data_IF_640090170578
#
_entry.id   IF_640090170578
#
_cell.length_a   1.000
_cell.length_b   1.000
_cell.length_c   1.000
_cell.angle_alpha   90.00
_cell.angle_beta   90.00
_cell.angle_gamma   90.00
#
_symmetry.space_group_name_H-M   'P 1'
#
loop_
_entity.id
_entity.type
_entity.pdbx_description
1 polymer ?
#
# COMPACT_ATOMS: atom_id res chain seq x y z
N UNK A 1 -17.96 -0.82 -12.17
CA UNK A 1 -16.70 -1.80 -12.59
C UNK A 1 -16.31 -1.89 -13.89
N UNK A 2 -17.16 -2.54 -15.02
CA UNK A 2 -16.73 -2.68 -16.31
C UNK A 2 -16.35 -2.18 -17.11
N UNK A 3 -16.56 -1.02 -17.32
CA UNK A 3 -16.07 0.14 -18.23
C UNK A 3 -14.67 0.49 -17.66
N UNK A 4 -14.12 0.46 -16.57
CA UNK A 4 -12.80 0.49 -16.28
C UNK A 4 -12.01 -0.72 -16.12
N UNK A 5 -12.24 -1.66 -16.31
CA UNK A 5 -11.45 -2.61 -16.48
C UNK A 5 -11.36 -3.57 -17.55
N UNK A 6 -12.72 -3.35 -18.65
CA UNK A 6 -12.59 -3.79 -20.10
C UNK A 6 -12.48 -2.79 -20.66
N UNK A 7 -12.22 -1.67 -20.65
CA UNK A 7 -12.09 -0.44 -21.74
C UNK A 7 -10.94 0.32 -21.49
N UNK A 8 -10.28 -0.19 -22.46
CA UNK A 8 -8.64 0.80 -22.48
C UNK A 8 -8.59 2.25 -23.14
N UNK A 9 -10.11 2.42 -23.90
CA UNK A 9 -10.32 3.81 -23.83
C UNK A 9 -10.57 4.89 -22.14
N UNK A 10 -11.04 3.98 -21.20
CA UNK A 10 -11.65 4.98 -19.85
C UNK A 10 -10.15 5.51 -19.43
N UNK A 11 -10.31 6.74 -18.99
CA UNK A 11 -9.46 7.39 -18.53
C UNK A 11 -8.97 6.43 -17.20
N UNK A 12 -9.44 5.37 -16.27
CA UNK A 12 -9.28 4.95 -15.47
C UNK A 12 -8.54 3.45 -15.78
N UNK A 13 -8.70 2.91 -17.16
CA UNK A 13 -8.20 1.96 -17.37
C UNK A 13 -6.75 1.37 -16.76
N UNK A 14 -5.71 2.10 -16.75
CA UNK A 14 -3.94 1.70 -16.45
C UNK A 14 -4.30 2.00 -15.41
N UNK A 15 -5.48 1.88 -13.82
CA UNK A 15 -5.32 1.49 -12.61
C UNK A 15 -6.48 0.57 -12.23
N UNK A 16 -6.89 -0.15 -13.67
CA UNK A 16 -7.89 -1.46 -13.37
C UNK A 16 -7.41 -2.11 -14.48
N UNK A 17 -8.27 -2.53 -15.39
CA UNK A 17 -7.98 -3.43 -16.85
C UNK A 17 -6.32 -3.35 -16.98
N UNK A 18 -5.80 -2.37 -16.92
CA UNK A 18 -3.94 -2.35 -17.50
C UNK A 18 -3.32 -3.09 -16.64
N UNK A 19 -3.58 -3.18 -15.56
CA UNK A 19 -3.22 -4.82 -14.31
C UNK A 19 -3.61 -5.48 -14.25
N UNK A 20 -4.58 -6.03 -15.02
CA UNK A 20 -5.31 -7.31 -15.39
C UNK A 20 -6.44 -7.50 -14.57
N UNK A 21 -6.97 -6.84 -14.01
CA UNK A 21 -7.98 -6.80 -13.15
C UNK A 21 -9.22 -6.82 -13.84
N UNK A 22 -10.23 -8.24 -13.41
CA UNK A 22 -11.29 -8.56 -14.17
C UNK A 22 -12.61 -8.19 -12.73
N UNK A 23 -13.51 -8.06 -13.75
CA UNK A 23 -14.95 -8.64 -12.98
C UNK A 23 -15.01 -9.99 -13.22
N UNK A 24 -15.42 -11.05 -12.78
CA UNK A 24 -16.00 -12.37 -12.87
C UNK A 24 -17.07 -12.44 -13.66
N UNK A 25 -16.98 -13.53 -14.33
CA UNK A 25 -18.21 -13.97 -15.65
C UNK A 25 -19.56 -14.45 -14.94
N UNK A 26 -19.79 -14.93 -13.74
CA UNK A 26 -21.00 -14.64 -12.61
C UNK A 26 -21.81 -13.34 -13.04
N UNK A 27 -20.68 -12.33 -12.73
CA UNK A 27 -21.11 -10.81 -12.89
C UNK A 27 -21.71 -10.52 -14.25
N UNK A 28 -21.16 -11.12 -15.04
CA UNK A 28 -21.74 -10.07 -16.26
C UNK A 28 -23.77 -10.83 -16.63
N UNK A 29 -24.10 -11.59 -15.97
CA UNK A 29 -25.59 -11.39 -15.72
C UNK A 29 -25.51 -10.11 -14.71
N UNK A 30 -26.50 -9.30 -14.25
CA UNK A 30 -26.66 -8.14 -13.87
C UNK A 30 -27.51 -9.01 -12.59
N UNK A 31 -28.38 -10.10 -12.81
CA UNK A 31 -29.22 -10.56 -11.72
C UNK A 31 -28.36 -11.36 -10.58
N UNK A 32 -27.20 -11.73 -11.28
CA UNK A 32 -26.62 -12.38 -10.01
C UNK A 32 -25.48 -11.46 -9.36
N UNK A 33 -24.85 -10.59 -9.53
CA UNK A 33 -24.43 -9.62 -9.24
C UNK A 33 -25.53 -8.58 -8.21
N UNK A 34 -26.90 -8.81 -8.54
CA UNK A 34 -27.87 -8.07 -7.73
C UNK A 34 -27.96 -8.94 -6.68
N UNK A 35 -28.49 -9.95 -6.97
CA UNK A 35 -28.79 -11.13 -5.43
C UNK A 35 -27.05 -11.44 -4.83
N UNK A 36 -26.01 -11.31 -5.01
CA UNK A 36 -25.10 -10.81 -4.56
C UNK A 36 -25.34 -9.65 -3.49
N UNK A 37 -25.20 -8.54 -4.11
CA UNK A 37 -25.26 -6.88 -3.59
C UNK A 37 -26.32 -7.17 -2.47
N UNK A 38 -27.38 -7.67 -2.47
CA UNK A 38 -28.17 -7.76 -1.58
C UNK A 38 -28.42 -8.61 -0.35
N UNK A 39 -27.34 -9.62 -0.76
CA UNK A 39 -27.44 -10.71 0.59
C UNK A 39 -26.17 -10.28 0.86
N UNK A 40 -25.22 -9.27 0.63
CA UNK A 40 -24.13 -8.76 1.48
C UNK A 40 -24.25 -7.18 1.95
N UNK A 41 -25.53 -7.09 2.03
CA UNK A 41 -25.69 -5.70 2.96
C UNK A 41 -25.59 -4.56 2.01
N UNK A 42 -25.67 -4.60 0.68
CA UNK A 42 -26.24 -3.33 -0.21
C UNK A 42 -27.02 -2.25 0.66
N UNK A 43 -26.12 -0.87 0.61
CA UNK A 43 -26.89 -0.01 1.14
C UNK A 43 -26.57 1.67 0.11
N UNK A 44 -27.39 2.18 0.21
CA UNK A 44 -27.29 3.60 -0.87
C UNK A 44 -25.96 4.20 -0.45
N UNK A 45 -25.95 4.18 1.21
CA UNK A 45 -24.70 4.72 1.33
C UNK A 45 -23.19 4.24 1.46
N UNK A 46 -23.30 3.01 0.89
CA UNK A 46 -21.82 2.37 0.64
C UNK A 46 -21.69 1.92 -0.99
N UNK A 47 -20.48 2.10 -1.15
CA UNK A 47 -20.14 1.40 -2.33
C UNK A 47 -19.24 0.34 -2.42
N UNK A 48 -19.48 -0.37 -3.41
CA UNK A 48 -18.66 -1.13 -4.04
C UNK A 48 -17.27 -1.29 -3.74
N UNK A 49 -16.22 -2.04 -2.93
CA UNK A 49 -14.91 -1.72 -2.95
C UNK A 49 -14.24 -3.43 -3.12
N UNK A 50 -13.02 -3.08 -3.39
CA UNK A 50 -12.26 -4.90 -3.47
C UNK A 50 -11.37 -5.10 -2.11
N UNK A 51 -11.39 -6.03 -1.06
CA UNK A 51 -10.99 -6.48 -0.15
C UNK A 51 -9.25 -6.22 -0.24
N UNK A 52 -8.79 -6.92 -1.57
CA UNK A 52 -7.63 -7.38 -2.11
C UNK A 52 -7.71 -5.85 -3.58
N UNK A 53 -7.13 -4.74 -3.12
CA UNK A 53 -7.05 -3.75 -3.81
C UNK A 53 -6.09 -4.24 -5.45
N UNK A 54 -5.49 -5.19 -5.31
CA UNK A 54 -4.65 -5.72 -6.41
C UNK A 54 -5.59 -7.19 -7.32
N UNK A 55 -6.81 -7.43 -6.53
CA UNK A 55 -7.32 -8.83 -6.77
C UNK A 55 -8.73 -7.91 -7.72
N UNK A 56 -9.59 -9.02 -8.34
CA UNK A 56 -10.99 -8.76 -9.24
C UNK A 56 -11.94 -8.10 -8.44
N UNK A 57 -12.95 -8.10 -9.36
CA UNK A 57 -14.20 -7.90 -8.24
C UNK A 57 -14.65 -9.30 -8.75
N UNK A 58 -14.98 -9.92 -7.64
CA UNK A 58 -15.81 -11.31 -7.11
C UNK A 58 -15.79 -11.28 -5.53
N UNK A 59 -17.46 -11.87 -5.41
CA UNK A 59 -17.84 -12.33 -4.39
C UNK A 59 -17.12 -12.30 -3.21
N UNK A 60 -15.81 -13.28 -3.14
CA UNK A 60 -14.58 -13.47 -2.52
C UNK A 60 -13.95 -12.07 -2.23
N UNK A 61 -13.61 -11.26 -2.93
CA UNK A 61 -12.62 -10.34 -3.12
C UNK A 61 -13.25 -8.44 -3.01
N UNK A 62 -15.27 -8.59 -2.87
CA UNK A 62 -15.50 -7.30 -2.97
C UNK A 62 -16.66 -6.96 -1.70
N UNK A 63 -16.47 -6.11 -1.01
CA UNK A 63 -17.42 -5.57 -0.42
C UNK A 63 -18.29 -4.53 -0.44
N UNK A 64 -19.50 -4.21 0.68
CA UNK A 64 -19.92 -2.92 0.57
C UNK A 64 -18.70 -1.95 1.69
N UNK A 65 -18.66 -0.95 1.21
CA UNK A 65 -17.57 0.03 1.81
C UNK A 65 -18.15 1.25 1.69
N UNK A 66 -17.74 2.18 2.98
CA UNK A 66 -17.83 3.71 3.41
C UNK A 66 -16.94 4.43 2.51
N UNK A 67 -16.84 5.70 2.46
CA UNK A 67 -15.64 6.58 1.67
C UNK A 67 -14.44 6.47 2.84
N UNK A 68 -14.60 6.27 4.05
CA UNK A 68 -13.58 5.93 4.47
C UNK A 68 -12.53 4.38 4.78
N UNK A 69 -13.65 3.70 4.74
CA UNK A 69 -12.90 2.34 4.07
C UNK A 69 -12.53 2.39 2.65
N UNK A 70 -12.96 2.75 1.74
CA UNK A 70 -12.42 2.85 0.58
C UNK A 70 -11.17 3.22 0.56
N UNK A 71 -10.72 4.96 0.91
CA UNK A 71 -10.04 5.53 0.86
C UNK A 71 -8.61 5.25 1.95
N UNK A 72 -8.69 4.29 3.04
CA UNK A 72 -7.65 3.37 3.49
C UNK A 72 -7.36 1.99 2.80
N UNK A 73 -7.76 1.77 1.75
CA UNK A 73 -7.86 0.64 1.02
C UNK A 73 -6.33 1.19 -0.73
N UNK A 74 -6.86 2.61 -0.40
CA UNK A 74 -6.26 3.17 -1.45
C UNK A 74 -4.44 3.08 -1.54
N UNK A 75 -4.18 2.13 -2.82
CA UNK A 75 -2.42 1.90 -2.73
C UNK A 75 -1.68 3.19 -2.46
N UNK A 76 -1.59 4.18 -2.22
CA UNK A 76 -1.27 6.03 -2.05
C UNK A 76 -0.57 5.41 -0.63
N UNK A 77 -1.72 5.14 -0.09
CA UNK A 77 -2.02 4.92 1.70
C UNK A 77 -0.21 4.42 1.89
N UNK A 78 0.28 4.92 3.18
CA UNK A 78 1.80 4.46 3.84
C UNK A 78 0.91 3.45 5.02
N UNK A 79 0.83 2.04 4.84
CA UNK A 79 0.38 1.04 5.71
C UNK A 79 1.92 0.87 6.48
N UNK A 80 1.67 0.69 8.03
CA UNK A 80 2.57 0.62 8.58
C UNK A 80 1.79 -0.40 9.62
N UNK A 81 3.04 -1.59 10.22
CA UNK A 81 2.58 -2.94 10.93
C UNK A 81 3.14 -2.37 12.26
N UNK A 82 2.45 -2.21 13.25
CA UNK A 82 3.09 -2.67 14.56
C UNK A 82 2.20 -3.52 15.70
N UNK A 83 2.84 -4.67 16.06
CA UNK A 83 2.60 -6.03 17.20
C UNK A 83 1.71 -6.47 16.45
N UNK A 84 1.73 -6.95 15.27
CA UNK A 84 0.80 -7.75 14.59
C UNK A 84 -0.53 -6.88 13.74
N UNK A 85 -0.07 -5.89 13.94
CA UNK A 85 -1.56 -4.88 13.24
C UNK A 85 -1.17 -3.76 12.34
N UNK A 86 -1.67 -4.00 11.30
CA UNK A 86 -1.32 -2.80 10.50
C UNK A 86 -2.40 -1.81 10.10
N UNK A 87 -2.42 -0.57 9.27
CA UNK A 87 -3.21 0.43 9.72
C UNK A 87 -2.39 1.41 8.93
N UNK A 88 -3.17 2.43 7.94
CA UNK A 88 -3.00 3.12 7.45
C UNK A 88 -2.41 4.34 8.31
N UNK A 89 -0.99 5.23 7.95
CA UNK A 89 -0.67 6.20 8.50
C UNK A 89 -1.19 6.92 9.68
N UNK A 90 -2.51 7.79 8.71
CA UNK A 90 -3.21 8.26 9.17
C UNK A 90 -4.61 7.63 10.30
N UNK A 91 -4.31 6.31 9.82
CA UNK A 91 -4.94 5.30 11.17
C UNK A 91 -4.19 5.31 12.44
N UNK A 92 -2.95 4.93 12.12
CA UNK A 92 -2.19 5.04 13.60
C UNK A 92 -2.06 6.64 14.28
N UNK A 93 -2.06 7.84 12.95
CA UNK A 93 -1.97 8.79 13.88
C UNK A 93 -3.19 9.73 14.63
N UNK A 94 -4.66 8.94 14.34
CA UNK A 94 -5.72 8.92 15.25
C UNK A 94 -5.38 8.59 16.46
N UNK A 95 -5.30 6.94 16.29
CA UNK A 95 -5.03 5.89 17.55
C UNK A 95 -3.92 6.42 18.55
N UNK A 96 -2.98 7.36 17.71
CA UNK A 96 -2.08 7.53 19.00
C UNK A 96 -2.55 9.26 19.46
N UNK A 97 -3.47 9.83 18.73
CA UNK A 97 -4.09 11.35 19.23
C UNK A 97 -3.48 12.39 18.31
N UNK A 98 -2.24 11.75 17.50
CA UNK A 98 -1.00 13.25 17.04
C UNK A 98 -1.76 13.67 15.39
N UNK A 99 -1.75 14.82 14.97
CA UNK A 99 -1.54 15.15 13.74
C UNK A 99 -1.03 14.30 12.21
N UNK A 100 -2.21 14.27 11.75
CA UNK A 100 -1.52 13.76 10.29
C UNK A 100 0.19 14.36 9.91
N UNK A 101 0.15 15.44 9.39
CA UNK A 101 1.51 16.82 9.70
C UNK A 101 2.18 15.70 10.52
N UNK A 102 2.46 15.15 11.35
CA UNK A 102 3.28 15.18 12.69
C UNK A 102 3.50 13.93 12.08
N UNK A 103 3.08 13.01 12.04
CA UNK A 103 2.85 11.55 11.79
C UNK A 103 3.79 11.67 10.79
N UNK A 104 3.27 12.30 9.09
CA UNK A 104 4.72 11.87 7.65
C UNK A 104 5.85 12.90 8.28
N UNK A 105 5.99 13.63 9.27
CA UNK A 105 7.24 14.64 9.76
C UNK A 105 7.89 13.45 10.52
N UNK A 106 7.37 12.38 10.86
CA UNK A 106 8.21 11.51 11.65
C UNK A 106 8.70 10.19 11.07
N UNK A 107 7.93 10.03 9.88
CA UNK A 107 8.30 9.13 8.68
C UNK A 107 9.28 9.73 7.79
N UNK A 108 9.19 10.89 7.27
CA UNK A 108 10.17 11.99 6.78
C UNK A 108 11.96 11.52 7.63
N UNK A 109 11.56 11.91 9.11
CA UNK A 109 12.84 11.53 9.39
C UNK A 109 13.06 10.14 9.89
N UNK A 110 12.97 9.39 9.44
CA UNK A 110 13.18 7.90 8.71
C UNK A 110 12.97 7.61 10.17
N UNK A 111 11.82 7.45 11.62
CA UNK A 111 11.38 7.30 12.57
C UNK A 111 10.80 6.05 12.35
N UNK A 112 10.87 4.97 12.99
CA UNK A 112 10.65 3.32 12.39
C UNK A 112 9.26 3.33 13.81
N UNK A 113 8.21 2.48 12.89
CA UNK A 113 7.37 1.95 13.96
C UNK A 113 7.22 2.06 15.06
N UNK A 114 8.42 1.69 15.87
CA UNK A 114 8.56 1.40 17.58
C UNK A 114 8.20 2.78 18.09
N UNK A 115 9.62 4.00 17.37
CA UNK A 115 9.85 4.63 17.75
C UNK A 115 8.63 5.44 17.76
N UNK A 116 7.87 5.65 16.78
CA UNK A 116 6.64 6.41 16.27
C UNK A 116 5.81 6.14 17.18
N UNK A 117 5.46 5.24 17.74
CA UNK A 117 4.39 4.42 18.50
C UNK A 117 4.85 4.68 20.51
N UNK A 118 6.14 4.73 20.53
CA UNK A 118 6.52 4.58 22.04
C UNK A 118 7.14 5.96 22.32
N UNK A 119 7.47 6.63 21.34
CA UNK A 119 8.35 8.30 21.90
C UNK A 119 7.04 9.43 21.67
N UNK A 120 6.80 10.66 22.72
CA UNK A 120 5.43 11.06 22.84
C UNK A 120 5.80 12.46 22.04
N UNK A 121 5.00 13.38 21.69
CA UNK A 121 5.69 14.55 21.07
C UNK A 121 6.36 15.22 22.10
N UNK A 122 7.48 16.27 21.40
CA UNK A 122 8.54 16.73 21.49
C UNK A 122 9.86 15.62 22.05
N UNK A 123 9.76 14.44 22.42
CA UNK A 123 10.44 13.26 22.54
C UNK A 123 11.69 13.21 21.87
N UNK A 124 13.10 13.07 22.40
CA UNK A 124 13.99 12.87 21.39
C UNK A 124 14.38 11.26 20.92
N UNK A 125 14.95 10.91 20.23
CA UNK A 125 15.01 9.45 19.43
C UNK A 125 16.20 9.18 20.60
N UNK A 126 16.18 7.45 20.90
CA UNK A 126 17.43 7.06 21.04
C UNK A 126 19.02 6.92 21.17
N UNK A 127 19.50 6.47 21.48
CA UNK A 127 20.59 6.33 21.43
C UNK A 127 20.68 4.46 20.22
N UNK A 128 19.90 3.89 20.43
CA UNK A 128 19.51 2.91 19.61
C UNK A 128 19.01 3.19 18.51
N UNK A 129 18.28 4.12 18.35
CA UNK A 129 17.78 4.68 16.96
C UNK A 129 18.74 4.04 15.62
N UNK A 130 18.21 4.09 14.47
CA UNK A 130 18.88 3.77 13.55
C UNK A 130 19.90 4.86 12.91
N UNK A 131 21.15 4.33 12.65
CA UNK A 131 21.86 5.86 12.53
C UNK A 131 21.92 5.86 10.90
N UNK A 132 21.47 5.20 10.56
CA UNK A 132 21.22 4.71 8.70
C UNK A 132 20.07 5.30 8.50
N UNK A 133 19.72 5.53 6.99
CA UNK A 133 18.61 5.68 6.67
C UNK A 133 17.54 4.29 6.52
N UNK A 134 16.71 4.53 7.07
CA UNK A 134 15.58 3.26 6.83
C UNK A 134 14.53 3.72 5.88
N UNK A 135 13.61 2.71 4.74
CA UNK A 135 13.13 2.79 4.26
C UNK A 135 11.58 1.91 4.38
N UNK A 136 10.72 2.44 4.63
CA UNK A 136 8.83 1.29 4.67
C UNK A 136 9.18 0.44 3.47
N UNK A 137 9.57 -0.92 3.65
CA UNK A 137 9.67 -1.97 2.67
C UNK A 137 8.45 -2.98 3.15
N UNK A 138 7.46 -3.46 2.32
CA UNK A 138 6.36 -4.49 2.69
C UNK A 138 5.85 -4.14 4.65
N UNK A 139 5.08 -2.49 4.94
CA UNK A 139 4.59 -2.71 6.06
C UNK A 139 5.92 -2.51 7.09
N UNK A 140 7.25 -2.55 6.65
CA UNK A 140 8.08 -2.23 7.76
C UNK A 140 9.47 -1.57 7.80
N UNK A 141 10.23 -0.71 8.22
CA UNK A 141 11.14 -0.29 8.39
C UNK A 141 12.80 -1.12 8.02
N UNK A 142 13.52 -0.67 6.95
CA UNK A 142 14.06 -1.52 6.94
C UNK A 142 15.27 -0.42 6.09
N UNK A 143 16.58 -0.76 6.72
CA UNK A 143 17.94 -0.09 5.92
C UNK A 143 18.09 -0.93 4.67
N UNK A 144 18.98 -0.38 3.70
CA UNK A 144 18.95 -1.00 2.71
C UNK A 144 20.57 -1.87 2.70
N UNK A 145 20.98 -2.03 3.70
CA UNK A 145 22.08 -3.33 3.98
C UNK A 145 20.71 -4.43 4.55
N UNK A 146 19.90 -4.81 5.41
CA UNK A 146 18.90 -5.01 5.73
C UNK A 146 18.36 -5.76 4.35
N UNK A 147 17.67 -4.57 3.35
CA UNK A 147 17.03 -4.76 1.94
C UNK A 147 17.85 -5.73 1.27
N UNK A 148 19.58 -5.47 1.14
CA UNK A 148 20.14 -6.23 0.62
C UNK A 148 20.05 -8.02 0.71
N UNK A 149 20.19 -7.69 2.20
CA UNK A 149 20.15 -9.46 2.87
C UNK A 149 18.91 -10.36 2.45
N UNK A 150 18.10 -9.48 2.41
CA UNK A 150 16.52 -10.09 1.93
C UNK A 150 16.50 -10.41 0.40
N UNK A 151 16.60 -9.54 -0.49
CA UNK A 151 15.94 -9.44 -1.70
C UNK A 151 17.79 -9.67 -2.57
N UNK A 152 19.33 -10.11 -2.04
CA UNK A 152 20.50 -10.48 -2.78
C UNK A 152 20.54 -9.31 -4.26
N UNK A 153 20.46 -7.95 -3.85
CA UNK A 153 20.92 -7.38 -4.68
C UNK A 153 21.43 -5.83 -3.67
N UNK A 154 22.65 -5.58 -4.46
CA UNK A 154 23.46 -4.86 -3.29
C UNK A 154 22.95 -3.30 -3.36
N UNK A 155 23.52 -2.93 -1.80
CA UNK A 155 22.77 -1.93 -1.33
C UNK A 155 22.95 -0.37 -1.94
N UNK A 156 23.66 -0.43 -3.24
CA UNK A 156 24.41 0.42 -3.86
C UNK A 156 23.14 0.92 -4.94
N UNK A 157 23.18 -0.58 -5.63
CA UNK A 157 22.02 -0.89 -6.34
C UNK A 157 20.23 -0.25 -6.29
N UNK A 158 19.95 -0.85 -4.93
CA UNK A 158 18.97 -0.47 -4.55
C UNK A 158 18.76 1.70 -3.94
N UNK A 159 20.20 1.94 -3.76
CA UNK A 159 20.47 3.25 -3.62
C UNK A 159 20.59 3.89 -4.77
N UNK A 160 21.15 3.41 -5.58
CA UNK A 160 20.60 4.17 -7.46
C UNK A 160 19.70 4.18 -7.72
N UNK A 161 18.72 3.49 -7.71
CA UNK A 161 17.04 3.23 -8.18
C UNK A 161 16.43 3.85 -7.38
N UNK A 162 16.52 4.37 -6.06
CA UNK A 162 15.73 5.16 -5.63
C UNK A 162 16.36 6.28 -5.70
N UNK A 163 17.78 7.19 -5.82
CA UNK A 163 17.78 8.25 -6.18
C UNK A 163 17.71 8.59 -8.19
N UNK A 164 17.53 7.78 -8.71
CA UNK A 164 16.66 7.90 -9.76
C UNK A 164 15.26 7.87 -9.77
N UNK A 165 14.34 7.45 -8.89
CA UNK A 165 12.99 8.39 -8.63
C UNK A 165 12.27 6.65 -8.70
N UNK A 166 12.09 5.36 -8.45
CA UNK A 166 11.95 4.39 -8.22
C UNK A 166 11.77 3.89 -7.10
N UNK A 167 10.34 3.74 -6.82
CA UNK A 167 10.02 3.53 -5.51
C UNK A 167 10.97 2.07 -4.81
N UNK A 168 10.87 1.99 -3.65
CA UNK A 168 12.11 1.33 -2.42
C UNK A 168 11.33 -0.38 -2.97
N UNK A 169 10.01 -0.51 -3.07
CA UNK A 169 9.68 -2.13 -3.72
C UNK A 169 10.01 -2.13 -4.74
N UNK A 170 10.48 -1.73 -5.96
CA UNK A 170 10.68 -1.80 -6.98
C UNK A 170 12.17 -1.56 -6.95
N UNK A 171 12.67 -1.07 -6.55
CA UNK A 171 13.67 -0.63 -6.37
C UNK A 171 14.98 -1.59 -5.49
N UNK A 172 14.37 -2.23 -4.62
CA UNK A 172 14.63 -3.92 -3.85
C UNK A 172 14.46 -5.11 -4.72
N UNK A 173 13.21 -5.10 -6.09
CA UNK A 173 13.01 -6.45 -6.07
C UNK A 173 13.21 -6.51 -8.21
N UNK A 174 13.59 -5.24 -8.41
CA UNK A 174 13.57 -5.75 -10.34
C UNK A 174 15.23 -5.99 -10.36
N UNK A 175 14.90 -7.46 -11.20
CA UNK A 175 16.06 -7.56 -11.42
C UNK A 175 17.25 -6.86 -12.00
N UNK A 176 19.01 -7.41 -12.33
CA UNK A 176 19.81 -6.64 -12.57
C UNK A 176 19.86 -7.11 -14.22
N UNK A 177 19.59 -6.00 -14.92
CA UNK A 177 19.87 -6.17 -16.45
C UNK A 177 20.90 -6.91 -16.80
N UNK A 178 20.67 -7.93 -17.17
CA UNK A 178 21.96 -8.93 -17.88
C UNK A 178 22.64 -7.78 -19.14
N UNK A 179 23.35 -6.88 -19.04
CA UNK A 179 24.55 -6.67 -19.80
C UNK A 179 24.99 -4.87 -19.47
N UNK A 180 26.30 -4.79 -19.38
CA UNK A 180 27.20 -4.00 -19.95
C UNK A 180 28.59 -4.52 -19.33
N UNK A 181 28.72 -5.37 -19.57
CA UNK A 181 30.89 -5.40 -19.94
C UNK A 181 30.25 -6.91 -21.40
N UNK A 182 29.78 -6.52 -22.60
CA UNK A 182 30.67 -6.61 -23.56
C UNK A 182 31.78 -5.68 -23.87
#
# INVERSE_FOLDING_TARGET
MRRRCNSPKSDYYYNYGGRGIKVCDEWDDYLNFRKWALRNGYSEELSIDRINVDGNYEPSNCRWATREEQANNARSNVNLTYKGVTKTATGWARTLGITKSTMFHRLDRSWTIEEIMTIPMGGRRTKESPKAKVYLYNGKFKTLKQLSKIKGIHPDTIRHRIKIGMKIEEAATKPLSKNQFA
#
